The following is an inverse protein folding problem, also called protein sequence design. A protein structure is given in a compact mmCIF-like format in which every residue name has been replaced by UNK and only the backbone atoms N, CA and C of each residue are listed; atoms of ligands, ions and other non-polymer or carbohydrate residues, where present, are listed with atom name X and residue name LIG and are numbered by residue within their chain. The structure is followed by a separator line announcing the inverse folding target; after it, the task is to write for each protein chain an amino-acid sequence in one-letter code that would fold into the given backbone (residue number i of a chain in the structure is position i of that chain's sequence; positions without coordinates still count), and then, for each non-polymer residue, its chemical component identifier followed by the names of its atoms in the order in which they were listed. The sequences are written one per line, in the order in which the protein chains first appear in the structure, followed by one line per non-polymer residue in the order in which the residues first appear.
data_IF_726683353445
#
_entry.id   IF_726683353445
#
_cell.length_a   1.000
_cell.length_b   1.000
_cell.length_c   1.000
_cell.angle_alpha   90.00
_cell.angle_beta   90.00
_cell.angle_gamma   90.00
#
_symmetry.space_group_name_H-M   'P 1'
#
loop_
_entity.id
_entity.type
_entity.pdbx_description
1 polymer ?
#
# COMPACT_ATOMS: atom_id res chain seq x y z
N UNK A 1 -12.72 -19.38 5.01
CA UNK A 1 -12.32 -18.58 5.26
C UNK A 1 -11.22 -18.00 5.85
N UNK A 2 -10.40 -18.51 6.23
CA UNK A 2 -9.04 -18.51 7.29
C UNK A 2 -8.38 -17.22 6.79
N UNK A 3 -8.12 -16.06 7.53
CA UNK A 3 -7.06 -15.17 8.07
C UNK A 3 -5.82 -15.50 8.58
N UNK A 4 -4.63 -15.03 8.01
CA UNK A 4 -3.42 -15.21 9.10
C UNK A 4 -2.18 -14.21 9.03
N UNK A 5 -1.93 -13.95 10.01
CA UNK A 5 -0.44 -12.90 9.99
C UNK A 5 0.41 -13.64 9.92
N UNK A 6 1.10 -12.92 8.71
CA UNK A 6 2.89 -13.23 8.78
C UNK A 6 3.47 -12.30 8.65
N UNK A 7 4.48 -12.56 10.07
CA UNK A 7 5.30 -11.56 10.01
C UNK A 7 6.63 -11.74 8.86
N UNK A 8 7.15 -10.26 8.34
CA UNK A 8 8.02 -9.79 7.52
C UNK A 8 9.28 -9.96 8.19
N UNK A 9 9.93 -11.09 7.59
CA UNK A 9 11.29 -11.77 8.43
C UNK A 9 12.58 -11.89 7.62
N UNK A 10 12.18 -12.09 6.07
CA UNK A 10 13.10 -11.75 5.29
C UNK A 10 13.72 -10.67 4.55
N UNK A 11 15.17 -10.22 3.93
CA UNK A 11 14.93 -8.89 2.89
C UNK A 11 14.05 -9.18 1.52
N UNK A 12 13.76 -10.16 0.69
CA UNK A 12 13.15 -10.19 -0.44
C UNK A 12 11.61 -10.08 0.51
N UNK A 13 10.85 -10.11 1.73
CA UNK A 13 9.88 -9.69 1.79
C UNK A 13 9.92 -8.15 1.90
N UNK A 14 10.49 -7.92 2.68
CA UNK A 14 10.80 -6.05 2.39
C UNK A 14 10.57 -5.69 1.46
N UNK A 15 11.25 -6.42 0.17
CA UNK A 15 10.87 -5.53 -1.31
C UNK A 15 9.67 -6.20 -1.27
N UNK A 16 8.81 -6.98 -1.48
CA UNK A 16 7.61 -7.58 -1.75
C UNK A 16 6.92 -6.11 -1.00
N UNK A 17 7.12 -5.63 0.08
CA UNK A 17 6.55 -5.08 1.25
C UNK A 17 6.23 -3.87 0.58
N UNK A 18 7.77 -3.24 0.31
CA UNK A 18 7.93 -1.80 -0.75
C UNK A 18 6.71 -1.81 -2.11
N UNK A 19 7.27 -2.44 -2.82
CA UNK A 19 6.57 -3.13 -4.06
C UNK A 19 5.27 -2.18 -3.88
N UNK A 20 4.61 -3.38 -2.96
CA UNK A 20 3.06 -3.63 -2.33
C UNK A 20 2.38 -1.91 -1.88
N UNK A 21 3.36 -1.64 -0.97
CA UNK A 21 3.53 -0.19 -0.70
C UNK A 21 2.89 1.03 -1.67
N UNK A 22 4.34 1.17 -2.46
CA UNK A 22 4.24 1.99 -3.62
C UNK A 22 2.95 1.52 -4.56
N UNK A 23 2.32 0.59 -4.84
CA UNK A 23 0.95 0.24 -5.61
C UNK A 23 -0.20 0.80 -4.92
N UNK A 24 -0.24 0.39 -4.02
CA UNK A 24 -1.31 0.59 -2.93
C UNK A 24 -1.68 2.40 -2.50
N UNK A 25 -0.37 2.61 -2.17
CA UNK A 25 0.00 4.52 -2.37
C UNK A 25 -0.83 5.30 -3.85
N UNK A 26 -0.04 4.65 -4.87
CA UNK A 26 -0.43 5.40 -6.29
C UNK A 26 -1.80 4.73 -6.39
N UNK A 27 -2.13 3.89 -6.15
CA UNK A 27 -3.77 3.51 -6.57
C UNK A 27 -4.84 4.80 -5.87
N UNK A 28 -4.43 4.83 -5.13
CA UNK A 28 -5.69 5.57 -4.11
C UNK A 28 -4.93 7.34 -3.92
N UNK A 29 -3.89 8.04 -3.29
CA UNK A 29 -3.32 9.02 -2.96
C UNK A 29 -3.34 10.01 -3.93
N UNK A 30 -2.88 9.56 -5.32
CA UNK A 30 -2.77 10.86 -6.32
C UNK A 30 -3.66 11.60 -6.67
N UNK A 31 -5.14 10.99 -6.16
CA UNK A 31 -6.43 11.75 -6.38
C UNK A 31 -6.49 12.88 -5.39
N UNK A 32 -6.10 12.59 -4.14
CA UNK A 32 -6.19 13.62 -2.94
C UNK A 32 -5.01 14.30 -2.77
N UNK A 33 -3.76 14.21 -3.03
CA UNK A 33 -2.56 14.87 -2.89
C UNK A 33 -1.69 15.34 -4.16
N UNK A 34 -2.11 14.51 -5.32
CA UNK A 34 -1.41 14.98 -6.24
C UNK A 34 -0.15 13.63 -6.34
N UNK A 35 -0.10 13.94 -7.67
CA UNK A 35 1.47 12.63 -8.26
C UNK A 35 2.91 13.37 -7.14
N UNK A 36 2.79 14.05 -7.24
CA UNK A 36 3.91 14.52 -7.04
C UNK A 36 4.14 14.68 -5.20
N UNK A 37 3.42 14.72 -4.53
CA UNK A 37 2.63 14.75 -3.30
C UNK A 37 3.08 13.50 -2.65
N UNK A 38 2.37 12.37 -3.43
CA UNK A 38 2.69 11.10 -3.36
C UNK A 38 3.67 10.23 -3.27
N UNK A 39 4.32 10.70 -4.56
CA UNK A 39 5.96 10.54 -4.31
C UNK A 39 6.71 9.98 -3.95
N UNK A 40 6.76 11.56 -3.23
CA UNK A 40 7.05 12.34 -2.00
C UNK A 40 7.14 11.13 -0.74
N UNK A 41 6.05 10.83 -0.48
CA UNK A 41 5.37 10.45 0.40
C UNK A 41 5.88 9.28 0.70
N UNK A 42 5.93 8.64 -0.57
CA UNK A 42 6.31 6.86 -0.73
C UNK A 42 7.55 6.71 -0.37
N UNK A 43 8.61 7.68 -1.17
CA UNK A 43 9.67 7.48 -1.18
C UNK A 43 10.74 7.96 0.60
N UNK A 44 9.75 9.01 1.04
CA UNK A 44 9.93 9.43 2.54
C UNK A 44 9.35 8.15 3.76
N UNK A 45 8.11 7.43 3.52
CA UNK A 45 7.92 7.00 4.21
C UNK A 45 7.56 5.14 3.79
N UNK A 46 7.54 4.94 2.50
CA UNK A 46 7.13 3.75 2.26
C UNK A 46 8.22 2.94 1.33
N UNK A 47 9.21 3.74 1.08
CA UNK A 47 10.13 2.96 0.23
C UNK A 47 11.58 1.62 1.09
N UNK A 48 11.77 1.10 0.38
CA UNK A 48 12.49 0.00 0.80
C UNK A 48 13.58 0.12 1.83
N UNK A 49 13.89 1.46 1.66
CA UNK A 49 15.02 1.73 2.80
C UNK A 49 14.41 2.51 4.20
N UNK A 50 12.99 2.85 3.77
CA UNK A 50 12.09 3.10 4.96
C UNK A 50 11.85 2.46 5.98
N UNK A 51 11.57 1.36 5.27
CA UNK A 51 10.96 -0.15 5.67
C UNK A 51 12.30 -0.85 6.33
N UNK A 52 13.62 -0.77 5.96
CA UNK A 52 14.65 -1.13 6.50
C UNK A 52 15.10 -0.42 7.54
N UNK A 53 15.16 0.70 7.46
CA UNK A 53 15.30 1.77 9.00
C UNK A 53 14.23 1.59 10.08
N UNK A 54 13.13 1.25 9.83
CA UNK A 54 11.31 1.09 10.38
C UNK A 54 12.14 0.12 10.89
N UNK A 55 12.24 -1.35 10.95
CA UNK A 55 12.53 -2.57 11.31
C UNK A 55 14.11 -2.69 12.10
N UNK A 56 14.77 -1.89 11.29
CA UNK A 56 16.73 -2.03 12.10
C UNK A 56 16.61 -1.23 13.08
N UNK A 57 16.19 0.35 13.47
CA UNK A 57 16.28 1.54 13.83
C UNK A 57 15.02 2.04 14.96
N UNK A 58 14.10 1.61 14.18
CA UNK A 58 12.76 2.47 14.79
C UNK A 58 12.24 1.08 15.72
N UNK A 59 12.28 0.00 15.45
CA UNK A 59 11.66 -1.30 16.04
C UNK A 59 10.14 -1.78 15.68
N UNK A 60 9.91 -1.47 14.52
CA UNK A 60 8.68 -1.73 13.65
C UNK A 60 8.86 -2.98 13.37
N UNK A 61 7.45 -3.92 13.48
CA UNK A 61 6.71 -5.26 13.15
C UNK A 61 5.72 -4.88 12.00
N UNK A 62 6.68 -5.68 11.09
CA UNK A 62 5.37 -5.52 9.57
C UNK A 62 4.51 -6.93 9.56
N UNK A 63 3.46 -7.19 8.77
CA UNK A 63 2.74 -8.48 8.80
C UNK A 63 2.51 -8.11 7.55
N UNK A 64 2.51 -9.13 6.64
CA UNK A 64 1.61 -9.48 5.52
C UNK A 64 -0.09 -10.34 6.12
N UNK A 65 -1.47 -10.03 5.25
CA UNK A 65 -2.44 -10.95 5.78
C UNK A 65 -2.87 -11.62 4.64
N UNK A 66 -2.74 -12.95 5.30
CA UNK A 66 -2.25 -14.00 4.18
C UNK A 66 -4.26 -14.82 4.22
N UNK A 67 -4.55 -14.72 3.06
CA UNK A 67 -5.90 -15.56 3.12
C UNK A 67 -5.60 -17.10 3.37
N UNK A 68 -4.37 -17.90 2.89
CA UNK A 68 -3.98 -18.81 3.44
C UNK A 68 -2.98 -19.44 4.03
N UNK A 69 -2.73 -19.84 5.27
CA UNK A 69 -1.07 -20.29 5.88
C UNK A 69 -0.49 -20.92 5.02
N UNK A 70 1.01 -20.33 4.87
CA UNK A 70 2.03 -21.25 3.73
C UNK A 70 1.89 -20.46 2.84
N UNK A 71 1.07 -19.67 2.19
CA UNK A 71 1.48 -19.18 0.71
C UNK A 71 2.41 -18.05 0.74
N UNK A 72 3.10 -17.77 -0.49
CA UNK A 72 3.95 -16.69 -0.76
C UNK A 72 3.02 -15.38 -0.61
N UNK A 73 3.40 -14.67 -0.06
CA UNK A 73 2.80 -13.34 0.10
C UNK A 73 2.70 -12.64 -1.70
N UNK A 74 0.99 -11.99 -1.84
CA UNK A 74 1.20 -11.42 -2.99
C UNK A 74 0.09 -10.73 -2.98
N UNK A 75 -0.41 -9.61 -3.12
CA UNK A 75 -1.42 -9.10 -3.53
C UNK A 75 -2.67 -9.73 -4.08
N UNK A 76 -3.39 -9.98 -3.31
CA UNK A 76 -4.98 -10.84 -3.90
C UNK A 76 -5.39 -10.08 -4.83
N UNK A 77 -5.61 -11.01 -6.54
CA UNK A 77 -5.76 -10.09 -7.32
C UNK A 77 -6.75 -9.48 -6.95
N UNK A 78 -6.76 -7.99 -7.90
CA UNK A 78 -7.84 -7.16 -7.37
C UNK A 78 -8.73 -7.41 -8.97
N UNK A 79 -9.38 -8.33 -8.90
CA UNK A 79 -10.90 -8.13 -9.46
C UNK A 79 -11.37 -6.71 -9.99
N UNK A 80 -10.46 -6.78 -10.72
CA UNK A 80 -10.94 -5.43 -11.75
C UNK A 80 -12.00 -4.41 -11.32
N UNK A 81 -12.01 -3.78 -10.20
CA UNK A 81 -12.28 -2.30 -10.20
C UNK A 81 -11.52 -1.26 -10.80
N UNK A 82 -11.89 -0.85 -11.42
CA UNK A 82 -12.72 -0.52 -12.45
C UNK A 82 -14.47 -0.14 -11.30
N UNK A 83 -13.97 1.04 -10.90
CA UNK A 83 -15.10 1.39 -9.75
C UNK A 83 -14.79 2.43 -9.95
N UNK A 84 -15.65 3.65 -10.87
CA UNK A 84 -15.92 5.33 -11.12
C UNK A 84 -15.90 5.49 -9.80
N UNK A 85 -15.35 5.82 -8.72
CA UNK A 85 -15.06 7.14 -7.79
C UNK A 85 -15.42 8.44 -8.34
N UNK A 86 -16.13 8.57 -9.47
CA UNK A 86 -16.60 9.94 -9.65
C UNK A 86 -17.47 10.41 -8.64
N UNK A 87 -16.79 11.17 -8.04
CA UNK A 87 -17.14 12.08 -7.14
C UNK A 87 -17.65 13.36 -8.11
N UNK A 88 -18.68 13.12 -8.47
CA UNK A 88 -19.68 14.12 -9.49
C UNK A 88 -20.14 15.12 -8.05
N UNK A 89 -18.80 16.20 -8.07
CA UNK A 89 -19.26 17.33 -7.71
C UNK A 89 -20.61 18.21 -7.72
N UNK A 90 -21.52 18.43 -6.98
CA UNK A 90 -22.82 18.61 -7.29
C UNK A 90 -22.66 20.37 -8.06
N UNK A 91 -22.95 20.55 -8.90
CA UNK A 91 -22.58 22.25 -9.33
C UNK A 91 -23.64 23.27 -8.52
N UNK A 92 -22.84 23.96 -8.40
CA UNK A 92 -22.61 25.12 -7.33
C UNK A 92 -24.21 25.95 -7.65
N UNK A 93 -25.45 26.47 -7.29
CA UNK A 93 -26.46 26.49 -7.61
C UNK A 93 -26.16 28.05 -8.53
N UNK A 94 -26.49 28.15 -9.60
CA UNK A 94 -26.78 29.92 -10.18
C UNK A 94 -27.72 30.75 -9.46
N UNK A 95 -26.89 31.60 -9.08
CA UNK A 95 -27.75 33.26 -8.75
C UNK A 95 -27.90 33.29 -9.85
#
# INVERSE_FOLDING_TARGET
MSVSFRQVERDEEVEALAHMAHHIWNEYWPALIGQEQTDYMVEKFQSLNAFRADIADNGYEYFFIMDRENATPRELDQAVHGADIHDEGRPAPAG
#
